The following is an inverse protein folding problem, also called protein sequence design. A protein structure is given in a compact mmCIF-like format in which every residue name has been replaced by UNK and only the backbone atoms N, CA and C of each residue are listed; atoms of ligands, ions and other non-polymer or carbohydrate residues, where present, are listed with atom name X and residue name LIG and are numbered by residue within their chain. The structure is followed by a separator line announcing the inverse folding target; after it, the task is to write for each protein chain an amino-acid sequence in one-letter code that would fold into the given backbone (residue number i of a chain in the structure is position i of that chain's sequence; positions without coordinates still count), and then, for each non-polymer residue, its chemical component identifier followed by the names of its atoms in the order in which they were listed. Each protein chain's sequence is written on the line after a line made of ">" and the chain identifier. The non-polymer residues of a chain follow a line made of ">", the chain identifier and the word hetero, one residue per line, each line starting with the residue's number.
data_IF_160642936001
#
_entry.id   IF_160642936001
#
_cell.length_a   1.000
_cell.length_b   1.000
_cell.length_c   1.000
_cell.angle_alpha   90.00
_cell.angle_beta   90.00
_cell.angle_gamma   90.00
#
_symmetry.space_group_name_H-M   'P 1'
#
loop_
_entity.id
_entity.type
_entity.pdbx_description
1 polymer ?
#
# COMPACT_ATOMS: atom_id res chain seq x y z
N UNK A 1 3.87 11.75 -19.32
CA UNK A 1 5.22 11.28 -19.55
C UNK A 1 5.26 10.19 -18.60
N UNK A 2 5.35 8.72 -19.28
CA UNK A 2 5.63 7.79 -18.91
C UNK A 2 6.96 7.97 -18.08
N UNK A 3 7.60 6.91 -17.01
CA UNK A 3 9.07 7.05 -16.63
C UNK A 3 9.92 6.22 -17.37
N UNK A 4 10.93 6.88 -17.32
CA UNK A 4 12.18 6.05 -18.56
C UNK A 4 11.99 4.76 -18.02
N UNK A 5 12.39 4.50 -16.87
CA UNK A 5 12.34 3.22 -15.87
C UNK A 5 11.50 2.43 -16.58
N UNK A 6 9.73 2.44 -16.27
CA UNK A 6 9.10 1.66 -17.17
C UNK A 6 9.02 1.13 -18.33
N UNK A 7 9.46 2.19 -19.77
CA UNK A 7 9.92 1.47 -20.93
C UNK A 7 10.78 0.75 -20.87
N UNK A 8 12.22 1.15 -20.11
CA UNK A 8 13.51 -0.16 -19.65
C UNK A 8 12.90 -1.29 -19.88
N UNK A 9 11.65 -1.32 -18.06
CA UNK A 9 11.22 -2.81 -18.18
C UNK A 9 10.47 -3.02 -19.54
N UNK A 10 9.52 -2.42 -20.01
CA UNK A 10 8.88 -2.85 -21.05
C UNK A 10 9.96 -3.47 -22.04
N UNK A 11 10.90 -2.45 -22.76
CA UNK A 11 11.35 -3.50 -23.59
C UNK A 11 12.53 -4.34 -23.56
N UNK A 12 12.57 -4.57 -22.29
CA UNK A 12 13.71 -5.95 -21.68
C UNK A 12 12.40 -7.19 -21.63
N UNK A 13 11.43 -7.16 -21.33
CA UNK A 13 10.22 -8.29 -21.75
C UNK A 13 10.26 -8.58 -22.85
N UNK A 14 9.57 -7.30 -23.97
CA UNK A 14 9.46 -7.85 -25.21
C UNK A 14 10.81 -7.98 -26.31
N UNK A 15 12.10 -7.74 -26.20
CA UNK A 15 13.62 -8.56 -26.45
C UNK A 15 14.26 -9.12 -25.42
N UNK A 16 14.05 -9.88 -24.44
CA UNK A 16 14.91 -11.06 -23.44
C UNK A 16 16.25 -11.63 -24.21
N UNK A 17 16.34 -11.05 -25.46
CA UNK A 17 17.61 -11.10 -25.87
C UNK A 17 18.72 -10.67 -25.61
N UNK A 18 18.16 -9.18 -25.43
CA UNK A 18 19.48 -7.92 -24.95
C UNK A 18 19.44 -8.14 -23.53
N UNK A 19 20.74 -7.76 -22.88
CA UNK A 19 21.26 -7.61 -21.52
C UNK A 19 20.64 -6.41 -20.83
N UNK A 20 20.48 -6.79 -19.66
CA UNK A 20 20.11 -5.63 -18.68
C UNK A 20 20.96 -4.52 -18.85
N UNK A 21 22.05 -4.62 -18.91
CA UNK A 21 23.54 -3.20 -18.76
C UNK A 21 22.75 -2.55 -20.18
N UNK A 22 22.39 -3.32 -21.00
CA UNK A 22 22.44 -2.52 -22.69
C UNK A 22 21.42 -2.23 -22.59
N UNK A 23 20.12 -2.53 -22.21
CA UNK A 23 18.77 -1.41 -21.50
C UNK A 23 18.83 -0.60 -21.42
N UNK A 24 19.28 -0.61 -19.70
CA UNK A 24 19.66 0.88 -18.65
C UNK A 24 20.70 1.82 -19.06
N UNK A 25 21.52 1.33 -20.20
CA UNK A 25 22.21 2.20 -20.73
C UNK A 25 21.52 3.02 -22.08
N UNK A 26 20.76 2.10 -22.69
CA UNK A 26 19.92 3.03 -23.66
C UNK A 26 19.12 3.58 -23.12
N UNK A 27 18.29 3.39 -22.18
CA UNK A 27 17.32 4.23 -20.99
C UNK A 27 18.14 5.51 -19.90
N UNK A 28 19.18 5.26 -20.20
CA UNK A 28 19.52 6.22 -19.20
C UNK A 28 19.27 6.05 -17.80
N UNK A 29 19.51 4.72 -17.26
CA UNK A 29 19.00 4.43 -15.91
C UNK A 29 19.80 3.36 -15.17
N UNK A 30 20.07 3.55 -14.04
CA UNK A 30 20.66 2.64 -13.37
C UNK A 30 20.44 0.97 -13.45
N UNK A 31 21.79 -0.16 -13.87
CA UNK A 31 21.28 -0.86 -13.71
C UNK A 31 20.79 -1.97 -12.64
N UNK A 32 21.88 -1.42 -11.41
CA UNK A 32 20.92 -1.95 -10.29
C UNK A 32 19.51 -1.22 -9.94
N UNK A 33 18.91 -0.07 -10.54
CA UNK A 33 17.34 0.13 -10.33
C UNK A 33 16.76 -0.58 -11.21
N UNK A 34 17.77 -0.82 -12.76
CA UNK A 34 16.47 -1.89 -13.57
C UNK A 34 16.72 -3.12 -12.98
N UNK A 35 17.45 -3.99 -12.83
CA UNK A 35 17.97 -5.32 -12.03
C UNK A 35 16.71 -5.18 -11.13
N UNK A 36 16.39 -4.80 -9.80
CA UNK A 36 15.89 -4.61 -8.90
C UNK A 36 14.55 -4.49 -9.17
N UNK A 37 13.93 -3.49 -10.40
CA UNK A 37 13.01 -3.87 -10.66
C UNK A 37 12.02 -5.04 -11.25
N UNK A 38 12.94 -5.09 -11.89
CA UNK A 38 12.80 -6.85 -12.82
C UNK A 38 12.61 -8.01 -12.13
N UNK A 39 13.26 -7.87 -10.90
CA UNK A 39 13.57 -9.10 -9.57
C UNK A 39 12.25 -9.02 -8.68
N UNK A 40 12.03 -7.84 -8.43
CA UNK A 40 10.91 -6.96 -7.32
C UNK A 40 10.13 -6.37 -8.36
N UNK A 41 9.63 -5.86 -8.77
CA UNK A 41 8.02 -4.67 -9.29
C UNK A 41 8.21 -4.17 -8.09
N UNK A 42 8.56 -2.52 -8.42
CA UNK A 42 8.26 -1.87 -7.15
C UNK A 42 6.49 -1.82 -7.21
N UNK A 43 5.81 -2.11 -6.02
CA UNK A 43 4.80 -2.14 -5.70
C UNK A 43 3.72 -1.23 -6.44
N UNK A 44 2.61 -1.69 -7.53
CA UNK A 44 2.24 -0.75 -8.21
C UNK A 44 1.21 0.04 -7.11
N UNK A 45 1.00 1.53 -7.61
CA UNK A 45 0.34 2.38 -6.81
C UNK A 45 -0.94 1.97 -7.01
N UNK A 46 -0.85 1.31 -5.43
CA UNK A 46 -2.38 0.59 -4.66
C UNK A 46 -2.23 -1.03 -4.42
N UNK A 47 -1.00 -1.53 -4.51
CA UNK A 47 -0.87 -3.09 -4.33
C UNK A 47 -0.93 -2.80 -2.67
N UNK A 48 -2.08 -3.87 -2.73
CA UNK A 48 -2.45 -4.12 -1.05
C UNK A 48 -1.46 -4.51 -0.08
N UNK A 49 -1.02 -3.40 0.67
CA UNK A 49 -0.29 -3.66 1.85
C UNK A 49 -0.34 -5.04 2.47
N UNK A 50 0.43 -6.03 2.56
CA UNK A 50 0.23 -7.88 3.07
C UNK A 50 -0.18 -7.56 4.25
N UNK A 51 0.67 -6.33 5.29
CA UNK A 51 -0.18 -6.01 6.28
C UNK A 51 -1.09 -5.39 6.50
N UNK A 52 -2.12 -5.56 6.21
CA UNK A 52 -3.39 -4.68 6.18
C UNK A 52 -4.23 -5.31 7.65
N UNK A 53 -4.57 -5.01 8.81
CA UNK A 53 -5.21 -5.38 10.05
C UNK A 53 -6.67 -5.12 9.75
N UNK A 54 -7.11 -4.19 8.71
CA UNK A 54 -8.58 -4.41 8.56
C UNK A 54 -9.10 -4.83 7.31
N UNK A 55 -9.94 -5.04 7.04
CA UNK A 55 -10.86 -5.58 5.77
C UNK A 55 -10.63 -4.33 4.77
N UNK A 56 -10.93 -4.94 3.50
CA UNK A 56 -10.85 -3.80 2.31
C UNK A 56 -12.35 -2.97 2.78
N UNK A 57 -13.74 -3.55 3.09
CA UNK A 57 -14.75 -3.26 3.38
C UNK A 57 -14.98 -2.14 5.00
N UNK A 58 -14.51 -2.79 5.74
CA UNK A 58 -13.98 -1.84 6.96
C UNK A 58 -13.24 -0.50 6.63
N UNK A 59 -12.12 -0.81 5.77
CA UNK A 59 -11.40 0.81 5.64
C UNK A 59 -12.71 1.28 4.62
N UNK A 60 -13.35 0.89 3.77
CA UNK A 60 -14.43 1.68 3.33
C UNK A 60 -15.57 2.54 4.35
N UNK A 61 -15.79 1.55 5.20
CA UNK A 61 -16.70 2.26 6.40
C UNK A 61 -15.54 3.07 6.87
N UNK A 62 -14.50 2.77 7.74
CA UNK A 62 -13.59 4.32 8.00
C UNK A 62 -13.71 5.71 6.81
N UNK A 63 -13.54 4.99 5.44
CA UNK A 63 -13.42 6.26 4.62
C UNK A 63 -14.76 7.18 4.86
N UNK A 64 -15.76 6.12 4.21
CA UNK A 64 -17.35 6.92 4.12
C UNK A 64 -17.45 7.56 5.56
N UNK A 65 -17.09 7.25 6.79
CA UNK A 65 -17.59 7.57 8.51
C UNK A 65 -16.23 9.20 8.36
N UNK A 66 -15.11 9.25 7.46
CA UNK A 66 -14.23 10.30 7.29
C UNK A 66 -15.08 11.51 6.30
N UNK A 67 -15.28 10.80 5.12
CA UNK A 67 -16.08 11.32 4.21
C UNK A 67 -17.85 12.20 4.84
N UNK A 68 -18.20 11.84 5.49
CA UNK A 68 -19.46 12.00 6.44
C UNK A 68 -19.33 13.32 7.41
N UNK A 69 -18.21 13.33 8.47
CA UNK A 69 -17.48 14.41 9.18
C UNK A 69 -17.16 15.83 7.96
N UNK A 70 -16.32 15.38 6.88
CA UNK A 70 -15.80 16.24 6.23
C UNK A 70 -16.73 16.91 5.49
N UNK A 71 -17.92 16.39 5.20
CA UNK A 71 -19.22 16.95 5.10
C UNK A 71 -20.01 17.96 6.26
N UNK A 72 -19.69 17.47 7.26
CA UNK A 72 -20.67 18.29 7.95
C UNK A 72 -19.47 19.58 8.71
N UNK A 73 -18.28 19.64 7.93
CA UNK A 73 -17.32 20.63 7.96
C UNK A 73 -16.52 20.76 9.21
N UNK A 74 -16.58 19.16 9.78
CA UNK A 74 -15.65 19.16 10.91
C UNK A 74 -14.39 18.84 10.85
N UNK A 75 -13.50 19.35 11.65
CA UNK A 75 -12.05 18.89 11.23
C UNK A 75 -11.90 17.95 11.98
N UNK A 76 -11.47 17.22 11.20
CA UNK A 76 -11.40 15.23 12.10
C UNK A 76 -9.94 15.05 12.41
N UNK A 77 -9.78 14.75 13.61
CA UNK A 77 -8.28 14.89 13.96
C UNK A 77 -7.59 13.28 13.86
N UNK A 78 -6.56 12.64 13.64
CA UNK A 78 -5.81 11.71 12.82
C UNK A 78 -6.18 10.59 14.15
N UNK A 79 -6.04 10.97 15.30
CA UNK A 79 -6.52 10.29 16.83
C UNK A 79 -7.52 9.61 16.65
N UNK A 80 -8.72 10.83 16.08
CA UNK A 80 -10.09 10.29 16.47
C UNK A 80 -10.56 9.06 15.18
N UNK A 81 -9.82 8.96 14.07
CA UNK A 81 -9.56 7.78 13.08
C UNK A 81 -9.19 6.41 13.39
N UNK A 82 -8.21 6.88 13.96
CA UNK A 82 -7.12 5.57 15.01
C UNK A 82 -8.02 5.24 16.05
N UNK A 83 -9.21 5.90 16.69
CA UNK A 83 -9.69 5.56 17.41
C UNK A 83 -11.12 4.79 17.37
N UNK A 84 -11.41 5.02 16.06
CA UNK A 84 -12.41 4.37 15.53
C UNK A 84 -12.47 3.34 14.81
N UNK A 85 -10.80 2.85 13.63
CA UNK A 85 -9.97 2.01 13.68
C UNK A 85 -10.14 0.84 14.41
N UNK A 86 -9.69 1.24 15.81
CA UNK A 86 -9.73 0.30 16.98
C UNK A 86 -10.64 -0.29 17.48
N UNK A 87 -11.98 0.52 17.33
CA UNK A 87 -12.85 -0.20 17.89
C UNK A 87 -13.43 -0.91 17.25
N UNK A 88 -13.28 -0.96 15.63
CA UNK A 88 -13.72 -2.43 14.10
C UNK A 88 -12.94 -3.52 15.09
N UNK A 89 -11.63 -2.93 15.19
CA UNK A 89 -10.80 -4.17 15.16
C UNK A 89 -10.99 -4.86 16.77
N UNK A 90 -11.52 -3.86 17.87
CA UNK A 90 -12.26 -4.49 19.42
C UNK A 90 -13.27 -5.68 19.07
N UNK A 91 -14.20 -5.12 17.93
CA UNK A 91 -15.25 -5.71 17.72
C UNK A 91 -14.78 -7.20 17.02
N UNK A 92 -14.03 -6.82 16.41
CA UNK A 92 -13.84 -7.88 15.05
C UNK A 92 -13.23 -9.37 16.14
N UNK A 93 -12.48 -8.73 17.13
CA UNK A 93 -11.95 -9.70 18.25
C UNK A 93 -12.78 -10.17 19.52
N UNK A 94 -13.75 -9.25 19.54
CA UNK A 94 -14.47 -10.14 20.41
C UNK A 94 -15.29 -10.81 19.67
N UNK A 95 -15.77 -10.44 18.56
CA UNK A 95 -15.91 -11.82 17.36
C UNK A 95 -15.82 -12.93 17.30
N UNK A 96 -14.39 -13.02 17.02
CA UNK A 96 -13.69 -14.20 17.03
C UNK A 96 -12.81 -15.12 17.76
N UNK A 97 -12.21 -14.32 18.75
CA UNK A 97 -11.92 -15.53 19.91
C UNK A 97 -11.65 -14.95 21.82
N UNK A 98 -11.77 -15.66 22.79
CA UNK A 98 -11.87 -15.37 23.93
C UNK A 98 -10.76 -14.70 24.62
N UNK A 99 -11.34 -13.17 24.98
CA UNK A 99 -10.27 -12.62 25.92
C UNK A 99 -8.99 -12.11 25.82
N UNK A 100 -8.10 -12.67 25.57
CA UNK A 100 -6.56 -13.55 25.99
C UNK A 100 -5.40 -12.63 25.01
N UNK A 101 -6.07 -11.96 23.84
CA UNK A 101 -4.82 -11.42 22.56
C UNK A 101 -5.33 -10.16 22.11
N UNK A 102 -5.40 -9.05 22.61
CA UNK A 102 -5.60 -7.73 22.10
C UNK A 102 -4.23 -6.62 21.81
N UNK A 103 -3.99 -7.49 20.31
CA UNK A 103 -2.94 -6.27 20.23
C UNK A 103 -2.98 -4.94 19.48
N UNK A 104 -3.17 -4.04 20.32
CA UNK A 104 -3.51 -2.70 20.49
C UNK A 104 -2.12 -1.89 19.59
N UNK A 105 -3.38 -1.13 18.32
CA UNK A 105 -2.38 -0.29 17.75
C UNK A 105 -1.49 0.83 18.39
N UNK A 106 -0.22 0.81 18.68
CA UNK A 106 0.69 2.12 18.78
C UNK A 106 1.03 2.36 20.38
N UNK A 107 1.48 3.80 20.43
CA UNK A 107 2.49 3.24 21.42
C UNK A 107 2.16 3.31 23.01
N UNK A 108 2.63 2.74 23.80
CA UNK A 108 2.47 2.60 25.38
C UNK A 108 2.38 4.07 26.16
#
# INVERSE_FOLDING_TARGET
>A
MEKPINLAIKYHQENPQFSLRSVAEHFSVSRATLQRQVKAPLKAKGDKNTNKNLSDIEEKAVCAYINRLDRINMSIRPEFVRDAANAILKEQQSTATPLNNIVTIGPH
#
